data_IF_715169542573
#
_entry.id   IF_715169542573
#
_cell.length_a   1.000
_cell.length_b   1.000
_cell.length_c   1.000
_cell.angle_alpha   90.00
_cell.angle_beta   90.00
_cell.angle_gamma   90.00
#
_symmetry.space_group_name_H-M   'P 1'
#
loop_
_entity.id
_entity.type
_entity.pdbx_description
1 polymer ?
#
# COMPACT_ATOMS: atom_id res chain seq x y z
N UNK A 1 4.16 18.25 12.58
CA UNK A 1 5.31 18.90 12.44
C UNK A 1 5.63 20.20 12.49
N UNK A 2 6.18 21.02 12.42
CA UNK A 2 6.64 22.32 12.78
C UNK A 2 6.41 23.52 11.64
N UNK A 3 5.28 23.96 10.95
CA UNK A 3 4.88 24.69 9.84
C UNK A 3 6.35 26.02 9.62
N UNK A 4 7.26 26.06 10.45
CA UNK A 4 8.12 26.86 10.14
C UNK A 4 9.66 26.68 9.97
N UNK A 5 9.97 25.27 10.41
CA UNK A 5 11.20 24.56 10.53
C UNK A 5 11.35 23.06 10.02
N UNK A 6 10.56 22.49 9.48
CA UNK A 6 10.01 20.86 9.39
C UNK A 6 10.63 20.21 10.02
N UNK A 7 11.13 20.63 11.67
CA UNK A 7 10.79 19.36 12.31
C UNK A 7 9.79 18.66 12.24
N UNK A 8 9.72 17.26 12.76
CA UNK A 8 9.14 16.72 13.39
C UNK A 8 8.70 16.96 15.09
N UNK A 9 7.50 17.63 15.03
CA UNK A 9 6.73 18.19 16.35
C UNK A 9 6.48 16.51 16.65
N UNK A 10 7.00 16.15 17.77
CA UNK A 10 7.17 15.44 18.77
C UNK A 10 5.85 15.23 19.11
N UNK A 11 4.86 14.82 18.84
CA UNK A 11 3.36 14.69 19.45
C UNK A 11 3.58 13.53 21.12
N UNK A 12 4.52 14.65 21.88
CA UNK A 12 4.03 13.37 23.36
C UNK A 12 2.69 14.04 23.67
N UNK A 13 2.04 12.82 24.20
CA UNK A 13 1.98 12.61 25.32
C UNK A 13 1.20 11.54 25.49
N UNK A 14 1.54 10.36 26.32
CA UNK A 14 1.03 9.14 26.79
C UNK A 14 1.04 8.39 25.36
N UNK A 15 1.60 7.96 24.65
CA UNK A 15 1.92 6.68 23.52
C UNK A 15 2.90 5.79 24.63
N UNK A 16 2.42 4.83 24.37
CA UNK A 16 3.62 3.78 24.53
C UNK A 16 4.06 3.43 23.34
N UNK A 17 5.64 3.14 23.38
CA UNK A 17 6.69 3.14 22.29
C UNK A 17 6.34 1.22 22.35
N UNK A 18 6.15 1.00 21.57
CA UNK A 18 6.30 -0.82 21.34
C UNK A 18 7.10 -0.94 20.37
N UNK A 19 8.08 -2.26 20.53
CA UNK A 19 9.22 -2.25 19.91
C UNK A 19 8.51 -3.60 19.22
N UNK A 20 8.43 -3.68 17.51
CA UNK A 20 7.88 -4.79 16.76
C UNK A 20 9.26 -4.96 15.95
N UNK A 21 9.46 -6.63 15.14
CA UNK A 21 9.49 -7.03 14.52
C UNK A 21 8.67 -7.26 13.21
N UNK A 22 9.22 -6.44 12.23
CA UNK A 22 8.32 -6.83 10.86
C UNK A 22 8.66 -8.21 9.72
N UNK A 23 7.91 -8.09 8.59
CA UNK A 23 7.63 -9.53 7.98
C UNK A 23 9.22 -9.60 7.30
N UNK A 24 10.17 -8.86 7.08
CA UNK A 24 11.37 -8.60 6.30
C UNK A 24 12.64 -8.79 7.41
N UNK A 25 11.82 -8.56 8.89
CA UNK A 25 12.78 -8.97 9.87
C UNK A 25 13.80 -7.52 10.84
N UNK A 26 13.10 -6.33 9.73
CA UNK A 26 13.53 -5.14 10.37
C UNK A 26 13.12 -5.33 12.00
N UNK A 27 13.57 -4.24 12.44
CA UNK A 27 12.16 -3.64 13.99
C UNK A 27 12.29 -2.17 14.04
N UNK A 28 11.04 -1.88 14.65
CA UNK A 28 10.26 -0.65 14.07
C UNK A 28 9.84 -0.30 15.60
N UNK A 29 9.93 1.12 15.66
CA UNK A 29 9.12 1.43 17.15
C UNK A 29 7.43 2.05 16.31
N UNK A 30 6.74 1.31 17.11
CA UNK A 30 5.25 1.12 16.88
C UNK A 30 4.70 2.08 17.92
N UNK A 31 3.33 2.92 17.66
CA UNK A 31 2.53 3.19 18.86
C UNK A 31 1.46 1.99 18.80
N UNK A 32 1.69 2.24 20.43
CA UNK A 32 0.45 1.48 21.20
C UNK A 32 -0.09 2.01 21.88
N UNK A 33 -1.45 1.36 22.63
CA UNK A 33 -2.54 2.00 23.39
C UNK A 33 -2.59 0.75 24.90
N UNK A 34 -2.07 1.06 25.95
CA UNK A 34 -2.37 0.35 27.22
C UNK A 34 -3.63 0.02 26.90
N UNK A 35 -3.76 -1.42 27.75
CA UNK A 35 -5.20 -1.57 27.71
C UNK A 35 -5.49 -2.73 29.40
N UNK A 36 -5.85 -1.86 30.53
CA UNK A 36 -4.86 -3.09 31.54
C UNK A 36 -3.59 -3.25 32.07
N UNK A 37 -3.40 -4.62 31.92
CA UNK A 37 -2.26 -5.36 31.76
C UNK A 37 -1.78 -5.87 30.32
N UNK A 38 -2.13 -5.28 29.27
CA UNK A 38 -2.08 -5.86 27.80
C UNK A 38 -1.66 -3.80 26.96
N UNK A 39 -1.12 -4.22 25.63
CA UNK A 39 -0.94 -3.32 24.82
C UNK A 39 -2.07 -3.70 23.68
N UNK A 40 -2.27 -2.68 22.75
CA UNK A 40 -2.98 -3.15 21.84
C UNK A 40 -2.35 -2.11 20.68
N UNK A 41 -2.56 -2.55 19.11
CA UNK A 41 -2.07 -2.12 18.04
C UNK A 41 -3.38 -1.26 17.51
N UNK A 42 -3.20 0.16 18.83
CA UNK A 42 -3.60 0.93 18.75
C UNK A 42 -3.14 2.33 18.43
N UNK A 43 -3.04 3.30 17.52
CA UNK A 43 -2.79 4.44 17.43
C UNK A 43 -2.84 5.47 19.20
N UNK A 44 -2.37 6.21 19.44
CA UNK A 44 -3.21 6.95 20.60
C UNK A 44 -3.58 7.75 21.03
N UNK A 45 -4.83 8.56 19.56
CA UNK A 45 -5.75 8.78 19.18
C UNK A 45 -6.75 8.02 18.76
N UNK A 46 -6.45 6.65 18.70
CA UNK A 46 -7.48 5.42 18.66
C UNK A 46 -7.95 5.68 17.05
N UNK A 47 -7.02 6.60 16.12
CA UNK A 47 -7.75 6.43 14.50
C UNK A 47 -7.67 5.46 13.63
N UNK A 48 -6.19 5.08 14.15
CA UNK A 48 -5.66 3.75 13.63
C UNK A 48 -5.42 2.38 14.48
N UNK A 49 -6.17 1.55 13.97
CA UNK A 49 -6.19 -0.21 14.75
C UNK A 49 -5.96 -1.43 13.63
N UNK A 50 -5.84 -2.32 13.97
CA UNK A 50 -4.78 -3.40 13.71
C UNK A 50 -5.42 -4.79 14.45
N UNK A 51 -5.90 -5.30 13.85
CA UNK A 51 -6.79 -6.75 13.88
C UNK A 51 -5.87 -7.83 13.22
N UNK A 52 -6.45 -9.19 14.06
CA UNK A 52 -5.88 -10.56 13.62
C UNK A 52 -7.45 -11.08 13.21
N UNK A 53 -7.30 -11.77 11.69
CA UNK A 53 -8.50 -12.33 11.35
C UNK A 53 -8.10 -14.10 11.83
N UNK A 54 -6.88 -14.61 12.29
CA UNK A 54 -6.88 -15.76 13.39
C UNK A 54 -6.99 -16.61 12.44
N UNK A 55 -6.47 -16.76 10.61
CA UNK A 55 -6.45 -17.50 9.42
C UNK A 55 -7.76 -17.91 9.01
N UNK A 56 -8.39 -16.81 9.64
CA UNK A 56 -10.36 -17.01 9.19
C UNK A 56 -10.33 -16.04 8.20
N UNK A 57 -11.69 -16.03 7.11
CA UNK A 57 -12.46 -14.92 6.34
C UNK A 57 -12.98 -14.20 7.31
N UNK A 58 -12.02 -13.42 7.86
CA UNK A 58 -13.05 -12.14 9.23
C UNK A 58 -12.55 -11.10 9.21
N UNK A 59 -13.47 -9.87 9.12
CA UNK A 59 -13.07 -8.45 9.07
C UNK A 59 -14.09 -7.75 10.18
N UNK A 60 -13.63 -6.98 10.78
CA UNK A 60 -12.20 -6.84 11.22
C UNK A 60 -11.56 -8.04 11.86
N UNK A 61 -12.01 -8.96 12.58
CA UNK A 61 -11.01 -9.58 13.37
C UNK A 61 -11.42 -9.25 15.29
N UNK A 62 -10.13 -9.53 15.78
CA UNK A 62 -9.83 -9.65 16.87
C UNK A 62 -8.75 -8.67 16.95
N UNK A 63 -9.00 -7.33 17.55
CA UNK A 63 -7.75 -6.42 18.12
C UNK A 63 -6.54 -7.12 18.59
N UNK A 64 -5.55 -6.71 17.78
CA UNK A 64 -4.29 -7.64 18.27
C UNK A 64 -3.83 -6.53 19.37
N UNK A 65 -3.33 -7.83 20.50
CA UNK A 65 -2.71 -7.42 21.99
C UNK A 65 -1.51 -8.01 22.05
N UNK A 66 -0.66 -7.42 22.70
CA UNK A 66 0.28 -8.02 23.33
C UNK A 66 1.19 -7.63 24.88
N UNK A 67 1.43 -8.59 25.63
CA UNK A 67 1.55 -8.39 27.33
C UNK A 67 2.75 -7.49 27.76
N UNK A 68 3.65 -7.51 26.78
CA UNK A 68 5.17 -6.71 27.35
C UNK A 68 5.50 -5.17 26.22
N UNK A 69 4.80 -5.28 25.41
CA UNK A 69 4.84 -4.33 24.26
C UNK A 69 6.03 -4.58 23.43
N UNK A 70 6.57 -5.37 23.59
CA UNK A 70 7.63 -6.29 22.44
C UNK A 70 6.56 -7.41 21.62
N UNK A 71 6.28 -6.72 20.27
CA UNK A 71 5.81 -7.22 19.56
C UNK A 71 6.61 -8.18 18.57
N UNK A 72 7.36 -9.29 18.48
CA UNK A 72 8.01 -10.32 18.40
C UNK A 72 7.27 -11.54 18.32
N UNK A 73 7.91 -12.53 17.78
CA UNK A 73 7.34 -14.10 17.35
C UNK A 73 7.69 -14.72 18.71
N UNK A 74 8.43 -14.58 19.96
CA UNK A 74 8.88 -15.16 21.13
C UNK A 74 7.77 -15.65 22.04
N UNK A 75 6.68 -14.87 21.72
CA UNK A 75 5.82 -14.87 22.78
C UNK A 75 5.02 -16.28 22.20
N UNK A 76 4.49 -17.29 23.04
CA UNK A 76 4.14 -18.66 22.67
C UNK A 76 2.58 -18.41 22.51
N UNK A 77 2.14 -18.15 21.09
CA UNK A 77 0.52 -18.28 20.54
C UNK A 77 -0.49 -17.65 21.36
N UNK A 78 -0.73 -16.23 21.51
CA UNK A 78 -2.02 -15.96 21.75
C UNK A 78 -2.33 -15.37 20.29
N UNK A 79 -3.67 -15.93 20.27
CA UNK A 79 -4.27 -16.92 18.92
C UNK A 79 -3.51 -16.50 17.58
N UNK A 80 -3.04 -15.40 17.68
CA UNK A 80 -2.23 -15.00 16.18
C UNK A 80 -1.18 -15.94 16.07
N UNK A 81 -0.96 -16.44 14.46
CA UNK A 81 -0.03 -16.82 14.08
C UNK A 81 1.30 -16.28 14.02
N UNK A 82 1.43 -15.27 14.28
CA UNK A 82 2.59 -13.93 14.33
C UNK A 82 2.51 -12.87 14.56
N UNK A 83 3.11 -11.96 15.28
CA UNK A 83 3.28 -10.41 15.08
C UNK A 83 3.24 -9.66 14.08
N UNK A 84 4.64 -10.36 12.89
CA UNK A 84 5.06 -9.50 12.13
C UNK A 84 4.32 -9.13 11.11
N UNK A 85 3.43 -9.36 10.83
CA UNK A 85 2.13 -8.92 9.50
C UNK A 85 1.53 -7.51 10.56
N UNK A 86 1.15 -8.13 11.51
CA UNK A 86 0.34 -6.62 12.18
C UNK A 86 1.07 -5.52 12.18
N UNK A 87 2.41 -5.76 13.06
CA UNK A 87 3.59 -4.92 13.06
C UNK A 87 3.76 -3.75 11.38
N UNK A 88 3.84 -4.70 10.42
CA UNK A 88 3.67 -4.09 9.21
C UNK A 88 2.73 -3.40 8.87
N UNK A 89 1.57 -4.08 9.14
CA UNK A 89 0.35 -3.47 8.69
C UNK A 89 -0.26 -2.19 9.00
N UNK A 90 0.20 -2.06 10.63
CA UNK A 90 0.42 -0.62 11.62
C UNK A 90 1.34 0.20 11.27
N UNK A 91 2.23 -0.38 11.46
CA UNK A 91 3.42 0.92 10.94
C UNK A 91 3.10 1.69 9.49
N UNK A 92 3.55 0.86 8.47
CA UNK A 92 3.05 1.35 6.86
C UNK A 92 1.61 1.89 7.21
N UNK A 93 0.33 2.00 7.68
CA UNK A 93 -0.50 2.20 7.22
C UNK A 93 -0.25 3.96 7.89
N UNK A 94 0.08 3.77 9.15
CA UNK A 94 0.91 5.25 9.59
C UNK A 94 1.82 6.26 8.78
N UNK A 95 2.92 5.40 7.68
CA UNK A 95 3.71 6.11 7.09
C UNK A 95 2.97 6.28 5.93
N UNK A 96 2.02 5.54 5.35
CA UNK A 96 1.12 5.80 4.50
C UNK A 96 -0.09 7.49 4.92
N UNK A 97 -0.57 7.25 5.88
CA UNK A 97 -1.13 8.35 6.28
C UNK A 97 -0.38 9.57 6.47
N UNK A 98 0.60 9.77 6.75
CA UNK A 98 1.55 10.78 6.79
C UNK A 98 2.31 11.45 5.53
N UNK A 99 2.46 10.14 4.86
CA UNK A 99 2.90 10.78 2.92
C UNK A 99 1.35 11.44 2.39
N UNK A 100 0.17 11.39 3.19
CA UNK A 100 -0.92 11.84 2.22
C UNK A 100 -0.80 12.96 3.13
N UNK A 101 -0.64 13.49 4.46
CA UNK A 101 -0.88 14.37 4.93
C UNK A 101 0.03 15.43 4.87
N UNK A 102 1.45 14.64 4.60
CA UNK A 102 2.46 16.12 4.30
C UNK A 102 2.52 16.27 3.00
N UNK A 103 2.26 16.02 2.27
CA UNK A 103 2.55 15.47 0.71
C UNK A 103 1.43 16.17 -0.10
N UNK A 104 0.04 15.92 0.46
CA UNK A 104 -0.87 16.48 -0.20
C UNK A 104 -2.21 16.95 0.93
N UNK A 105 -2.01 17.62 2.41
CA UNK A 105 -2.68 18.29 3.42
C UNK A 105 -4.28 17.06 3.05
N UNK A 106 -4.00 16.28 2.64
CA UNK A 106 -5.23 15.32 3.32
C UNK A 106 -4.93 14.73 4.88
N UNK A 107 -6.18 14.73 5.37
CA UNK A 107 -6.47 14.39 6.59
C UNK A 107 -7.60 12.50 5.99
N UNK A 108 -6.64 12.22 6.34
CA UNK A 108 -6.74 10.35 6.33
C UNK A 108 -7.81 9.78 4.78
N UNK A 109 -8.10 8.50 4.58
CA UNK A 109 -8.64 8.32 3.60
C UNK A 109 -10.28 9.12 3.28
N UNK A 110 -10.58 9.97 3.74
CA UNK A 110 -12.03 10.73 3.60
C UNK A 110 -11.85 11.88 3.30
N UNK A 111 -10.83 12.60 3.65
CA UNK A 111 -10.45 14.25 4.11
C UNK A 111 -11.08 14.29 5.42
N UNK A 112 -11.29 13.46 5.95
CA UNK A 112 -12.10 14.36 7.45
C UNK A 112 -11.64 13.40 8.71
N UNK A 113 -10.42 12.75 8.51
CA UNK A 113 -10.39 11.90 9.67
C UNK A 113 -10.70 10.40 9.70
N UNK A 114 -11.42 9.73 8.90
CA UNK A 114 -11.71 8.48 8.80
C UNK A 114 -10.49 7.57 9.49
N UNK A 115 -11.09 6.47 10.53
CA UNK A 115 -10.19 5.54 11.17
C UNK A 115 -9.67 4.88 10.15
N UNK A 116 -8.55 4.46 10.03
CA UNK A 116 -7.62 3.28 9.48
C UNK A 116 -7.90 1.90 10.36
N UNK A 117 -8.10 0.94 9.36
CA UNK A 117 -8.21 -0.23 10.21
C UNK A 117 -7.54 -0.81 9.10
N UNK A 118 -6.72 -2.08 9.60
CA UNK A 118 -6.01 -2.95 9.14
C UNK A 118 -6.53 -4.23 9.37
N UNK A 119 -6.52 -5.80 8.83
CA UNK A 119 -6.60 -6.50 9.08
C UNK A 119 -5.72 -7.50 8.64
N UNK A 120 -4.60 -8.36 9.66
CA UNK A 120 -4.05 -9.11 9.05
C UNK A 120 -3.92 -10.67 9.29
N UNK A 121 -3.77 -11.70 9.00
CA UNK A 121 -3.71 -13.08 9.06
C UNK A 121 -4.87 -13.09 8.30
N UNK A 122 -5.68 -13.00 7.17
CA UNK A 122 -6.96 -13.40 6.35
C UNK A 122 -6.90 -14.44 5.65
N UNK A 123 -7.93 -15.16 6.20
CA UNK A 123 -7.69 -16.76 5.33
C UNK A 123 -6.50 -17.68 5.15
N UNK A 124 -6.56 -18.84 5.37
CA UNK A 124 -4.92 -19.95 5.24
C UNK A 124 -4.33 -19.64 3.83
N UNK A 125 -3.32 -19.34 3.95
CA UNK A 125 -2.18 -19.47 2.09
C UNK A 125 -2.95 -18.11 1.62
N UNK A 126 -3.72 -17.00 1.99
CA UNK A 126 -4.09 -16.18 0.97
C UNK A 126 -3.19 -15.21 0.07
N UNK A 127 -2.86 -15.22 -0.99
CA UNK A 127 -2.26 -14.56 -1.80
C UNK A 127 -2.41 -13.53 -2.07
N UNK A 128 -3.27 -12.48 -1.45
CA UNK A 128 -3.93 -10.84 -1.92
C UNK A 128 -3.72 -10.14 -0.64
N UNK A 129 -4.20 -8.90 -0.90
CA UNK A 129 -4.32 -7.99 -0.26
C UNK A 129 -5.72 -7.11 -0.94
N UNK A 130 -6.49 -6.17 -0.28
CA UNK A 130 -7.60 -5.67 -0.37
C UNK A 130 -8.18 -4.57 0.15
N UNK A 131 -8.13 -3.53 -0.12
CA UNK A 131 -9.75 -2.74 0.23
C UNK A 131 -10.91 -2.81 0.20
N UNK A 132 -11.54 -3.19 1.36
CA UNK A 132 -13.01 -3.76 1.27
C UNK A 132 -13.92 -2.64 1.61
N UNK A 133 -14.02 -1.26 0.89
CA UNK A 133 -14.65 -0.21 1.39
C UNK A 133 -14.91 0.72 3.01
N UNK A 134 -14.36 -0.39 3.56
CA UNK A 134 -13.58 0.30 5.30
C UNK A 134 -12.79 0.28 6.32
N UNK A 135 -11.91 -1.21 5.30
CA UNK A 135 -10.54 -1.08 6.28
C UNK A 135 -9.76 -2.16 5.09
N UNK A 136 -8.35 -2.09 4.86
CA UNK A 136 -7.51 -3.02 4.67
C UNK A 136 -7.43 -4.11 5.05
N UNK A 137 -7.25 -5.16 4.30
CA UNK A 137 -6.83 -6.37 4.65
C UNK A 137 -5.83 -7.10 3.93
N UNK A 138 -5.24 -7.80 4.73
CA UNK A 138 -3.69 -8.43 3.81
C UNK A 138 -3.88 -10.09 4.69
N UNK A 139 -3.92 -11.03 3.39
CA UNK A 139 -3.36 -11.98 3.54
C UNK A 139 -2.04 -12.20 4.17
N UNK A 140 -1.68 -13.89 4.31
CA UNK A 140 -0.44 -13.78 5.01
C UNK A 140 0.84 -14.49 3.53
N UNK A 141 -0.04 -14.74 2.37
CA UNK A 141 0.77 -15.60 1.52
C UNK A 141 0.55 -17.12 1.39
N UNK A 142 1.15 -17.93 0.78
CA UNK A 142 1.47 -19.47 0.68
C UNK A 142 2.91 -19.69 1.48
N UNK A 143 3.53 -18.71 2.13
CA UNK A 143 5.13 -18.82 2.45
C UNK A 143 6.31 -19.84 1.70
N UNK A 144 5.52 -20.09 0.51
CA UNK A 144 6.72 -19.84 -0.99
C UNK A 144 6.87 -19.04 -1.63
N UNK A 145 5.51 -18.70 -2.28
CA UNK A 145 5.76 -17.80 -3.55
C UNK A 145 5.54 -16.33 -2.70
N UNK A 146 4.73 -16.14 -1.67
CA UNK A 146 4.59 -15.08 -0.93
C UNK A 146 4.64 -15.11 0.18
N UNK A 147 5.00 -14.40 0.96
CA UNK A 147 5.51 -13.54 2.44
C UNK A 147 3.73 -12.91 2.33
N UNK A 148 3.80 -12.84 3.49
CA UNK A 148 2.77 -11.71 4.27
C UNK A 148 2.54 -10.72 3.30
N UNK A 149 1.80 -9.68 2.99
CA UNK A 149 1.32 -8.98 2.35
C UNK A 149 1.37 -7.53 2.60
N UNK A 150 1.28 -7.59 3.95
CA UNK A 150 1.31 -6.51 4.91
C UNK A 150 2.97 -5.72 4.62
N UNK A 151 4.02 -6.76 4.53
CA UNK A 151 5.59 -6.52 4.52
C UNK A 151 5.77 -5.41 3.20
N UNK A 152 5.25 -5.33 2.18
CA UNK A 152 5.19 -4.04 1.18
C UNK A 152 4.82 -2.90 1.87
N UNK A 153 5.19 -1.96 1.57
CA UNK A 153 4.78 -0.79 1.90
C UNK A 153 4.08 -0.31 1.23
N UNK A 154 4.58 -0.11 -0.48
CA UNK A 154 4.03 -0.05 -1.34
C UNK A 154 2.52 -0.50 -1.80
N UNK A 155 2.70 -2.04 -1.11
CA UNK A 155 0.96 -2.91 -0.82
C UNK A 155 0.11 -2.14 0.23
N UNK A 156 0.70 -1.73 1.03
CA UNK A 156 -0.05 -1.06 2.50
C UNK A 156 -0.55 0.04 1.66
N UNK A 157 0.35 1.11 0.83
CA UNK A 157 -0.09 2.18 0.06
C UNK A 157 -0.98 2.31 -0.99
N UNK A 158 -0.86 0.71 -1.61
CA UNK A 158 -1.53 0.33 -3.18
C UNK A 158 -3.50 0.09 -2.39
N UNK A 159 -3.59 -0.41 -0.89
CA UNK A 159 -4.99 -0.47 -0.81
C UNK A 159 -5.63 0.63 -0.35
N UNK A 160 -4.71 1.38 1.09
CA UNK A 160 -5.21 2.48 0.85
C UNK A 160 -5.31 3.67 0.16
N UNK A 161 -4.58 3.65 -0.58
CA UNK A 161 -5.24 4.16 -1.96
C UNK A 161 -6.36 3.91 -2.41
N UNK A 162 -6.95 2.69 -2.71
CA UNK A 162 -8.09 2.28 -3.13
C UNK A 162 -9.13 3.29 -2.17
N UNK A 163 -9.51 3.32 -0.93
CA UNK A 163 -10.31 4.23 0.04
C UNK A 163 -9.80 5.69 -0.80
N UNK A 164 -9.24 6.15 -0.93
CA UNK A 164 -8.71 7.40 -1.47
C UNK A 164 -9.33 7.78 -2.43
N UNK A 165 -9.62 6.47 -3.37
CA UNK A 165 -10.01 6.56 -4.87
C UNK A 165 -11.27 7.06 -4.47
N UNK A 166 -12.05 5.76 -3.91
CA UNK A 166 -13.40 5.74 -3.48
C UNK A 166 -13.96 7.36 -2.83
N UNK A 167 -13.35 7.98 -2.16
CA UNK A 167 -14.00 9.34 -1.04
C UNK A 167 -13.95 10.44 -2.21
N UNK A 168 -12.88 10.29 -3.16
CA UNK A 168 -12.39 11.47 -4.17
C UNK A 168 -13.65 10.88 -5.91
N UNK A 169 -12.85 10.02 -6.74
CA UNK A 169 -13.15 10.03 -8.17
C UNK A 169 -14.16 9.29 -8.16
N UNK A 170 -14.17 8.22 -7.32
CA UNK A 170 -15.05 7.14 -7.64
C UNK A 170 -15.03 6.40 -8.51
N UNK A 171 -14.04 6.06 -8.86
CA UNK A 171 -13.41 5.27 -10.13
C UNK A 171 -14.09 3.58 -9.93
N UNK A 172 -14.79 2.77 -10.76
CA UNK A 172 -15.57 1.97 -10.71
C UNK A 172 -14.79 1.18 -11.16
N UNK A 173 -14.35 -0.19 -10.26
CA UNK A 173 -13.48 -0.92 -10.42
C UNK A 173 -13.95 -2.20 -11.99
N UNK A 174 -13.83 -1.33 -13.00
CA UNK A 174 -14.56 -1.59 -14.29
C UNK A 174 -14.02 -1.51 -15.69
N UNK A 175 -13.29 -2.45 -16.37
CA UNK A 175 -12.50 -1.81 -17.52
C UNK A 175 -11.46 -0.75 -17.74
N UNK A 176 -11.67 0.01 -18.12
CA UNK A 176 -10.89 1.56 -18.17
C UNK A 176 -10.46 2.45 -16.85
N UNK A 177 -11.96 2.51 -16.57
CA UNK A 177 -11.84 2.87 -14.69
C UNK A 177 -11.15 2.35 -14.00
N UNK A 178 -11.34 0.81 -13.86
CA UNK A 178 -10.49 -0.22 -12.63
C UNK A 178 -9.36 0.10 -12.64
N UNK A 179 -8.91 0.27 -14.35
CA UNK A 179 -7.32 0.18 -15.04
C UNK A 179 -7.04 1.11 -14.33
N UNK A 180 -7.22 2.08 -14.46
CA UNK A 180 -6.82 3.55 -13.73
C UNK A 180 -7.09 3.72 -12.38
N UNK A 181 -7.92 3.17 -11.49
CA UNK A 181 -8.38 3.15 -10.24
C UNK A 181 -6.85 2.13 -9.86
N UNK A 182 -6.32 0.85 -10.41
CA UNK A 182 -4.94 0.31 -10.26
C UNK A 182 -3.84 1.14 -10.37
N UNK A 183 -3.62 1.65 -11.37
CA UNK A 183 -2.80 2.57 -11.34
C UNK A 183 -2.38 3.28 -10.67
N UNK A 184 -3.49 3.84 -10.50
CA UNK A 184 -3.19 5.25 -9.52
C UNK A 184 -2.90 4.73 -7.86
N UNK A 185 -3.42 3.49 -7.58
CA UNK A 185 -3.15 2.56 -6.45
C UNK A 185 -1.60 2.79 -6.16
N UNK A 186 -1.16 2.64 -7.71
CA UNK A 186 0.37 1.84 -7.71
C UNK A 186 1.33 2.65 -7.74
N UNK A 187 0.73 3.99 -8.41
CA UNK A 187 1.72 5.23 -8.73
C UNK A 187 1.66 5.90 -7.13
N UNK A 188 0.85 6.25 -6.29
CA UNK A 188 0.78 6.45 -4.73
C UNK A 188 1.37 5.48 -3.84
N UNK A 189 1.39 4.14 -4.19
CA UNK A 189 2.17 2.96 -3.13
C UNK A 189 3.62 3.00 -3.52
N UNK A 190 4.26 3.47 -4.60
CA UNK A 190 5.39 2.97 -4.73
C UNK A 190 5.93 4.61 -4.49
N UNK A 191 5.22 5.64 -4.69
CA UNK A 191 5.67 6.87 -4.09
C UNK A 191 5.61 7.52 -2.64
N UNK A 192 4.95 6.37 -2.12
CA UNK A 192 5.10 6.31 -0.67
C UNK A 192 6.50 5.87 0.11
N UNK A 193 6.92 4.65 -0.75
CA UNK A 193 7.95 4.15 -0.66
C UNK A 193 9.18 5.60 -0.67
N UNK A 194 9.55 5.68 -1.78
CA UNK A 194 10.14 7.22 -1.77
C UNK A 194 10.24 8.27 -1.05
N UNK A 195 8.69 8.38 -0.51
CA UNK A 195 8.42 9.15 0.60
C UNK A 195 9.35 8.95 2.03
N UNK A 196 9.17 7.60 2.29
CA UNK A 196 9.67 6.69 3.05
C UNK A 196 10.82 6.83 3.44
N UNK A 197 12.05 6.14 2.25
CA UNK A 197 13.46 6.83 2.38
C UNK A 197 13.77 7.64 2.41
N UNK A 198 13.64 8.88 1.45
CA UNK A 198 14.08 10.16 2.10
C UNK A 198 13.85 10.90 3.06
N UNK A 199 13.27 10.21 4.76
CA UNK A 199 12.80 10.39 5.55
C UNK A 199 13.21 9.56 6.72
N UNK A 200 13.82 8.69 6.03
CA UNK A 200 14.42 7.27 7.18
C UNK A 200 13.49 6.21 8.11
N UNK A 201 12.22 6.35 7.63
CA UNK A 201 10.95 5.68 7.73
C UNK A 201 10.59 4.58 7.50
N UNK A 202 11.34 3.74 6.52
CA UNK A 202 11.59 2.36 6.82
C UNK A 202 13.02 1.94 6.51
N UNK A 203 13.52 1.36 8.16
CA UNK A 203 14.69 0.43 7.97
C UNK A 203 15.31 -0.22 6.82
N UNK A 204 14.24 -0.97 6.20
CA UNK A 204 14.04 -1.74 5.33
C UNK A 204 14.10 -1.41 3.78
N UNK A 205 13.63 -0.34 3.78
CA UNK A 205 13.52 0.28 2.88
C UNK A 205 14.20 0.21 1.43
N UNK A 206 14.37 -0.03 -0.09
CA UNK A 206 15.18 -0.15 -1.25
C UNK A 206 13.95 0.14 -2.13
N UNK A 207 13.62 1.68 -2.11
CA UNK A 207 12.67 2.22 -3.05
C UNK A 207 13.12 1.92 -4.47
N UNK A 208 12.08 1.31 -5.51
CA UNK A 208 12.52 1.13 -6.86
C UNK A 208 10.86 1.54 -7.60
N UNK A 209 10.79 0.60 -8.63
CA UNK A 209 9.45 0.79 -9.63
C UNK A 209 9.15 -0.17 -9.99
N UNK A 210 8.81 -1.41 -8.90
CA UNK A 210 8.22 -2.95 -8.59
C UNK A 210 7.25 -2.54 -7.83
N UNK A 211 6.55 -3.36 -7.72
CA UNK A 211 5.21 -3.64 -7.06
C UNK A 211 4.94 -4.73 -6.15
N UNK A 212 5.33 -4.94 -4.80
CA UNK A 212 5.51 -6.28 -3.84
C UNK A 212 6.27 -6.95 -4.08
N UNK A 213 7.72 -6.44 -4.38
CA UNK A 213 8.82 -7.13 -4.65
C UNK A 213 9.06 -7.21 -3.26
N UNK A 214 8.88 -6.81 -2.14
CA UNK A 214 9.37 -6.78 -0.55
C UNK A 214 8.25 -8.28 -0.06
N UNK A 215 7.44 -8.54 -0.80
CA UNK A 215 6.65 -9.32 -0.37
C UNK A 215 6.66 -10.63 -1.33
N UNK A 216 7.73 -11.02 -2.02
CA UNK A 216 7.85 -11.95 -2.95
C UNK A 216 9.53 -12.13 -2.61
N UNK A 217 9.57 -13.72 -1.92
CA UNK A 217 10.61 -14.46 -2.51
C UNK A 217 11.60 -14.48 -2.93
N UNK A 218 13.18 -14.36 -2.83
CA UNK A 218 14.29 -13.88 -4.02
C UNK A 218 14.08 -15.14 -4.64
N UNK A 219 14.18 -15.27 -6.24
CA UNK A 219 13.93 -16.70 -7.24
C UNK A 219 12.75 -16.67 -7.67
N UNK A 220 11.54 -16.82 -7.07
CA UNK A 220 9.99 -17.12 -7.37
C UNK A 220 9.56 -16.82 -9.08
N UNK A 221 10.14 -15.68 -9.10
CA UNK A 221 9.86 -15.23 -10.66
C UNK A 221 11.37 -15.12 -11.37
N UNK A 222 12.44 -16.06 -11.25
CA UNK A 222 13.57 -16.15 -11.82
C UNK A 222 14.90 -14.74 -11.90
N UNK A 223 14.13 -13.85 -10.93
CA UNK A 223 15.75 -12.68 -10.70
C UNK A 223 15.55 -12.40 -9.38
N UNK A 224 16.86 -11.62 -8.54
CA UNK A 224 17.05 -10.93 -8.01
C UNK A 224 15.73 -10.88 -6.87
N UNK A 225 15.10 -9.95 -7.37
CA UNK A 225 14.13 -9.11 -6.91
C UNK A 225 13.07 -8.89 -8.23
N UNK A 226 11.86 -9.22 -8.31
CA UNK A 226 10.42 -9.32 -9.05
C UNK A 226 9.43 -8.94 -8.81
N UNK A 227 8.87 -7.85 -8.09
CA UNK A 227 7.69 -7.36 -8.26
C UNK A 227 6.57 -8.54 -9.14
N UNK A 228 5.23 -8.68 -8.47
CA UNK A 228 4.42 -8.55 -9.43
C UNK A 228 3.91 -7.61 -10.76
N UNK A 229 4.23 -6.33 -10.37
CA UNK A 229 4.43 -5.62 -11.52
C UNK A 229 5.65 -4.83 -11.30
N UNK A 230 6.23 -3.97 -12.63
CA UNK A 230 7.03 -2.94 -13.00
C UNK A 230 6.30 -1.52 -13.58
N UNK A 231 6.58 -0.80 -13.02
CA UNK A 231 5.59 0.22 -13.51
C UNK A 231 7.24 0.89 -14.74
N UNK A 232 8.79 0.89 -13.76
CA UNK A 232 9.79 1.10 -15.13
C UNK A 232 9.65 0.61 -16.20
N UNK A 233 9.20 -0.35 -16.14
CA UNK A 233 9.24 -1.54 -17.62
C UNK A 233 8.59 -2.24 -17.45
N UNK A 234 6.81 -2.22 -17.80
CA UNK A 234 5.79 -2.96 -17.49
C UNK A 234 6.08 -4.31 -18.27
N UNK A 235 6.88 -4.41 -19.83
CA UNK A 235 6.91 -5.40 -20.42
C UNK A 235 7.67 -6.46 -19.79
N UNK A 236 8.44 -6.27 -19.06
CA UNK A 236 9.19 -6.84 -18.10
C UNK A 236 8.74 -7.94 -17.18
N UNK A 237 7.54 -7.66 -17.31
CA UNK A 237 6.79 -8.59 -16.62
C UNK A 237 5.45 -9.55 -17.42
N UNK A 238 5.36 -8.85 -18.78
CA UNK A 238 4.27 -9.34 -19.67
C UNK A 238 3.32 -8.58 -19.43
N UNK A 239 3.45 -7.46 -18.79
CA UNK A 239 1.97 -6.13 -19.00
C UNK A 239 2.30 -5.36 -19.90
N UNK A 240 1.13 -4.95 -20.95
CA UNK A 240 1.60 -4.08 -21.85
C UNK A 240 1.36 -2.88 -21.47
N UNK A 241 2.05 -2.09 -22.03
CA UNK A 241 2.71 -0.57 -22.28
C UNK A 241 1.98 0.41 -23.17
N UNK A 242 0.97 -0.32 -23.99
CA UNK A 242 -0.02 0.81 -25.17
C UNK A 242 -1.42 0.48 -25.01
N UNK A 243 -2.30 0.87 -25.30
CA UNK A 243 -4.18 0.85 -25.42
C UNK A 243 -4.23 0.29 -26.15
N UNK A 244 -3.32 -0.83 -27.39
CA UNK A 244 -4.16 -1.27 -28.43
C UNK A 244 -4.41 -2.51 -28.75
N UNK A 245 -5.65 -2.75 -29.56
CA UNK A 245 -6.43 -4.11 -29.03
C UNK A 245 -5.59 -5.48 -29.47
N UNK A 246 -5.94 -6.19 -28.19
CA UNK A 246 -4.81 -7.45 -28.42
C UNK A 246 -4.02 -7.56 -27.07
N UNK A 247 -4.31 -7.18 -26.01
CA UNK A 247 -3.38 -7.31 -24.61
C UNK A 247 -3.14 -8.83 -24.12
N UNK A 248 -1.85 -9.20 -23.96
CA UNK A 248 -1.66 -10.47 -23.69
C UNK A 248 -2.44 -10.30 -22.20
N UNK A 249 -3.20 -12.01 -21.52
CA UNK A 249 -3.41 -12.12 -20.51
C UNK A 249 -2.43 -11.42 -19.49
N UNK A 250 -3.00 -11.24 -17.95
CA UNK A 250 -2.57 -10.92 -17.23
C UNK A 250 -1.66 -11.60 -16.40
N UNK A 251 -0.09 -11.39 -15.71
CA UNK A 251 0.30 -12.43 -15.49
C UNK A 251 0.06 -13.26 -14.69
N UNK A 252 -0.60 -14.42 -14.85
CA UNK A 252 -0.59 -15.22 -14.00
C UNK A 252 -0.03 -15.22 -12.50
N UNK A 253 -0.34 -14.78 -10.91
CA UNK A 253 0.22 -14.83 -9.80
C UNK A 253 0.90 -16.33 -9.33
N UNK A 254 2.05 -16.52 -9.14
CA UNK A 254 2.60 -17.98 -9.13
C UNK A 254 2.31 -18.63 -7.98
N UNK A 255 1.69 -19.45 -7.66
CA UNK A 255 1.61 -19.94 -6.11
C UNK A 255 0.04 -20.42 -5.76
N UNK A 256 -0.53 -18.94 -6.72
CA UNK A 256 -2.03 -18.76 -5.97
C UNK A 256 -3.40 -19.35 -6.55
N UNK A 257 -3.93 -20.38 -6.10
CA UNK A 257 -5.46 -20.88 -6.93
C UNK A 257 -6.21 -19.49 -6.39
N UNK A 258 -6.82 -18.95 -7.15
CA UNK A 258 -7.63 -17.76 -6.80
C UNK A 258 -8.85 -18.51 -6.27
N UNK A 259 -9.17 -18.36 -4.52
CA UNK A 259 -10.43 -18.41 -4.76
C UNK A 259 -11.49 -17.93 -5.16
N UNK A 260 -12.67 -18.21 -5.32
CA UNK A 260 -13.99 -17.72 -6.83
C UNK A 260 -14.11 -16.11 -6.41
N UNK A 261 -13.93 -15.72 -5.21
CA UNK A 261 -14.15 -14.09 -4.85
C UNK A 261 -13.23 -13.29 -5.56
N UNK A 262 -12.63 -13.08 -6.21
CA UNK A 262 -11.77 -11.99 -6.62
C UNK A 262 -11.73 -11.90 -7.88
N UNK A 263 -12.64 -10.74 -8.14
CA UNK A 263 -13.13 -10.41 -9.63
C UNK A 263 -11.86 -9.13 -10.08
N UNK A 264 -10.98 -9.81 -10.56
CA UNK A 264 -9.56 -9.22 -10.86
C UNK A 264 -8.84 -9.45 -12.17
N UNK A 265 -9.26 -10.49 -13.44
CA UNK A 265 -8.34 -11.15 -14.96
C UNK A 265 -8.07 -9.83 -15.59
N UNK A 266 -9.53 -8.74 -15.94
CA UNK A 266 -9.09 -8.17 -17.29
C UNK A 266 -8.40 -6.79 -16.72
N UNK A 267 -8.62 -6.57 -15.36
CA UNK A 267 -8.67 -4.59 -14.49
C UNK A 267 -7.05 -4.68 -14.55
N UNK A 268 -6.68 -5.32 -14.45
CA UNK A 268 -5.38 -5.42 -13.35
C UNK A 268 -4.38 -5.51 -15.32
N UNK A 269 -4.57 -6.08 -16.04
CA UNK A 269 -3.92 -6.06 -17.00
C UNK A 269 -3.68 -4.69 -17.46
N UNK A 270 -4.49 -3.82 -17.59
CA UNK A 270 -4.30 -2.68 -18.27
C UNK A 270 -4.17 -1.32 -17.39
N UNK A 271 -3.88 -1.71 -15.85
CA UNK A 271 -3.30 -0.56 -15.19
C UNK A 271 -1.57 -0.05 -15.65
N UNK A 272 -0.97 -1.42 -16.04
CA UNK A 272 0.55 -0.71 -16.10
C UNK A 272 0.39 0.26 -17.75
N UNK A 273 -0.23 0.04 -18.41
CA UNK A 273 -0.27 0.95 -19.62
C UNK A 273 -0.27 2.40 -18.87
N UNK A 274 -1.26 3.18 -18.39
CA UNK A 274 -1.02 3.96 -17.66
C UNK A 274 -0.10 4.37 -16.45
N UNK A 275 0.38 3.79 -15.53
CA UNK A 275 1.58 3.59 -15.07
C UNK A 275 2.60 3.67 -15.82
N UNK A 276 2.61 3.31 -16.82
CA UNK A 276 3.83 3.52 -17.81
C UNK A 276 4.01 5.47 -18.48
N UNK A 277 2.91 5.87 -18.50
CA UNK A 277 2.60 6.96 -18.65
C UNK A 277 3.44 8.28 -17.40
N UNK A 278 2.87 7.47 -16.45
CA UNK A 278 3.46 8.37 -15.18
C UNK A 278 4.85 8.28 -15.53
N UNK A 279 5.57 7.16 -15.17
CA UNK A 279 7.01 6.73 -15.06
C UNK A 279 7.16 7.92 -16.23
N UNK A 280 7.14 7.73 -17.55
CA UNK A 280 7.49 8.90 -18.31
C UNK A 280 7.38 10.58 -18.26
N UNK A 281 6.22 10.46 -17.93
CA UNK A 281 6.09 11.71 -17.27
C UNK A 281 7.35 12.04 -15.85
N UNK A 282 7.80 11.39 -15.44
CA UNK A 282 8.41 11.55 -13.76
C UNK A 282 9.93 11.56 -14.32
N UNK A 283 10.37 10.64 -15.44
CA UNK A 283 11.54 10.76 -16.17
C UNK A 283 12.15 11.74 -17.10
N UNK A 284 10.89 11.92 -17.86
CA UNK A 284 11.18 13.16 -18.56
C UNK A 284 11.16 14.36 -17.74
N UNK A 285 10.68 14.64 -16.37
CA UNK A 285 10.79 15.88 -15.73
C UNK A 285 12.21 15.97 -15.33
N UNK A 286 13.64 15.26 -15.35
CA UNK A 286 14.95 15.33 -15.26
C UNK A 286 15.47 16.45 -14.00
N UNK A 287 14.64 16.34 -13.09
CA UNK A 287 14.99 17.33 -11.34
C UNK A 287 14.64 16.60 -10.49
N UNK A 288 15.99 16.78 -9.48
CA UNK A 288 15.48 16.36 -8.54
C UNK A 288 14.58 16.78 -7.83
N UNK A 289 13.28 16.14 -6.71
CA UNK A 289 12.77 16.74 -6.53
C UNK A 289 12.84 17.48 -5.33
N UNK A 290 13.03 18.31 -4.84
CA UNK A 290 13.45 19.59 -4.36
C UNK A 290 12.10 19.76 -3.69
N UNK A 291 11.92 19.21 -2.56
CA UNK A 291 10.27 19.76 -2.17
C UNK A 291 10.68 20.75 -1.37
N UNK A 292 11.15 21.79 -2.18
CA UNK A 292 10.82 23.44 -1.38
C UNK A 292 9.97 24.10 -2.24
N UNK A 293 8.42 23.51 -1.22
CA UNK A 293 7.74 24.52 -1.15
C UNK A 293 6.71 25.48 -1.92
N UNK A 294 6.01 24.66 -2.98
CA UNK A 294 4.68 25.42 -3.36
C UNK A 294 3.70 24.60 -3.73
N UNK A 295 2.42 24.64 -3.26
CA UNK A 295 0.96 23.66 -3.13
C UNK A 295 0.83 23.61 -5.18
N UNK A 296 1.34 22.19 -5.76
CA UNK A 296 0.39 22.00 -6.61
C UNK A 296 -0.66 21.82 -6.31
N UNK A 297 -1.51 23.16 -7.02
CA UNK A 297 -3.27 22.52 -7.03
C UNK A 297 -3.38 21.80 -8.11
N UNK A 298 -4.51 20.30 -7.57
CA UNK A 298 -4.72 19.77 -8.49
C UNK A 298 -5.22 19.73 -9.86
N UNK A 299 -5.24 21.01 -10.01
CA UNK A 299 -5.78 22.03 -11.94
C UNK A 299 -4.59 21.70 -12.73
N UNK A 300 -3.35 20.94 -12.29
CA UNK A 300 -2.33 20.86 -13.11
C UNK A 300 -2.48 19.58 -14.20
N UNK A 301 -2.61 18.84 -13.10
CA UNK A 301 -2.79 17.28 -14.22
C UNK A 301 -3.52 17.31 -15.22
N UNK A 302 -4.72 17.92 -15.02
CA UNK A 302 -6.02 17.82 -15.77
C UNK A 302 -5.83 18.51 -17.50
N UNK A 303 -4.69 19.04 -17.43
CA UNK A 303 -5.04 19.96 -18.91
C UNK A 303 -3.95 19.28 -19.99
N UNK A 304 -3.65 17.83 -20.02
CA UNK A 304 -2.73 17.04 -20.84
C UNK A 304 -3.90 16.27 -21.97
N UNK A 305 -5.45 16.14 -21.61
CA UNK A 305 -5.82 14.53 -21.77
C UNK A 305 -6.86 15.78 -22.82
N UNK A 306 -6.93 16.99 -22.48
CA UNK A 306 -8.37 17.31 -23.40
C UNK A 306 -8.32 18.57 -25.09
N UNK A 307 -7.14 17.81 -25.78
CA UNK A 307 -6.53 18.38 -26.30
C UNK A 307 -6.78 17.16 -28.03
N UNK A 308 -7.23 15.90 -27.95
CA UNK A 308 -7.59 14.97 -29.03
C UNK A 308 -8.98 14.56 -29.49
N UNK A 309 -10.02 15.57 -29.38
CA UNK A 309 -11.47 15.20 -29.59
C UNK A 309 -12.29 16.20 -30.81
N UNK A 310 -11.39 16.47 -31.43
CA UNK A 310 -11.91 17.62 -32.72
C UNK A 310 -11.34 16.94 -34.26
N UNK A 311 -12.07 15.64 -34.92
CA UNK A 311 -12.33 15.75 -35.78
C UNK A 311 -13.67 15.25 -36.54
N UNK A 312 -14.08 16.01 -37.35
CA UNK A 312 -15.52 15.99 -37.95
C UNK A 312 -15.18 15.06 -38.94
N UNK A 313 -16.58 14.55 -39.11
CA UNK A 313 -16.62 13.53 -40.51
C UNK A 313 -16.83 14.11 -41.76
N UNK A 314 -16.37 13.79 -43.18
CA UNK A 314 -16.78 14.35 -43.85
C UNK A 314 -18.05 13.38 -44.45
N UNK A 315 -18.86 14.29 -45.11
CA UNK A 315 -19.96 14.03 -46.14
C UNK A 315 -20.06 13.37 -47.36
#
# INVERSE_FOLDING_TARGET
>A
MDAATGAVLNRFNAIAEGEGTGVKGDTKTIDTTPTGDRFQLQSADGRQKTYDAGNMKASPGTMMTDDNDIWDTEVPLDPSPSRRPGVDAHYYANVVDDFYADTYSRNSIDDAGMPIISTVHYDAGYCNAFWNGTQMTYGDGDGVNWLALSGGLDVAGHELTHGVTEFTSGLIYENESGALNKSFSDMMGNTAEFYADQRALDPAAEPDWLIGEDVIPAGVYGGAEAGFRNMGDPKAVGDPTTTRSGLPAARTTVGCTPTAASPTTPTASRSSVDATRAVTSAARAGTPMSLTARPLSMRSVWRVQSRSSTRQSPA
#
